data_IF_992548257992
#
_entry.id   IF_992548257992
#
_cell.length_a   1.000
_cell.length_b   1.000
_cell.length_c   1.000
_cell.angle_alpha   90.00
_cell.angle_beta   90.00
_cell.angle_gamma   90.00
#
_symmetry.space_group_name_H-M   'P 1'
#
loop_
_entity.id
_entity.type
_entity.pdbx_description
1 polymer ?
#
# COMPACT_ATOMS: atom_id res chain seq x y z
N UNK A 1 -45.54 -14.86 -3.29
CA UNK A 1 -44.21 -13.69 -3.95
C UNK A 1 -43.68 -14.10 -5.04
N UNK A 2 -43.57 -13.86 -6.06
CA UNK A 2 -42.78 -13.74 -7.38
C UNK A 2 -41.13 -13.08 -7.07
N UNK A 3 -40.00 -13.50 -7.05
CA UNK A 3 -39.42 -13.15 -6.70
C UNK A 3 -38.65 -12.23 -8.29
N UNK A 4 -38.92 -10.61 -7.73
CA UNK A 4 -38.36 -9.57 -9.03
C UNK A 4 -36.95 -9.80 -8.97
N UNK A 5 -37.08 -10.67 -10.29
CA UNK A 5 -35.30 -10.68 -10.73
C UNK A 5 -35.13 -9.48 -11.44
N UNK A 6 -33.78 -9.27 -10.57
CA UNK A 6 -33.18 -7.92 -11.00
C UNK A 6 -32.99 -7.53 -12.05
N UNK A 7 -33.06 -6.30 -12.37
CA UNK A 7 -33.23 -5.77 -13.76
C UNK A 7 -31.61 -6.10 -14.98
N UNK A 8 -31.73 -6.63 -16.01
CA UNK A 8 -30.34 -6.99 -16.86
C UNK A 8 -29.02 -5.87 -16.62
N UNK A 9 -29.84 -4.67 -16.49
CA UNK A 9 -28.47 -3.87 -16.16
C UNK A 9 -28.05 -3.57 -14.57
N UNK A 10 -28.79 -3.75 -13.88
CA UNK A 10 -28.13 -3.89 -12.32
C UNK A 10 -26.82 -5.24 -12.40
N UNK A 11 -26.97 -6.25 -13.04
CA UNK A 11 -25.97 -7.22 -12.64
C UNK A 11 -24.90 -6.89 -13.64
N UNK A 12 -25.29 -6.44 -14.80
CA UNK A 12 -24.00 -5.56 -15.77
C UNK A 12 -23.14 -4.77 -15.09
N UNK A 13 -23.56 -4.00 -14.37
CA UNK A 13 -23.14 -2.94 -13.32
C UNK A 13 -22.36 -3.31 -12.06
N UNK A 14 -22.91 -3.84 -11.44
CA UNK A 14 -22.15 -5.15 -10.58
C UNK A 14 -20.69 -6.07 -11.03
N UNK A 15 -21.39 -6.46 -12.24
CA UNK A 15 -19.82 -7.19 -12.91
C UNK A 15 -18.32 -5.93 -13.08
N UNK A 16 -19.27 -4.97 -13.71
CA UNK A 16 -17.98 -3.96 -13.80
C UNK A 16 -17.43 -3.21 -12.71
N UNK A 17 -17.82 -3.15 -11.77
CA UNK A 17 -17.48 -2.69 -10.20
C UNK A 17 -16.24 -3.71 -9.51
N UNK A 18 -16.71 -5.28 -10.07
CA UNK A 18 -15.70 -6.08 -9.91
C UNK A 18 -14.87 -6.01 -10.84
N UNK A 19 -14.97 -5.86 -11.92
CA UNK A 19 -13.62 -5.66 -12.92
C UNK A 19 -13.11 -4.55 -12.68
N UNK A 20 -13.97 -2.82 -12.00
CA UNK A 20 -12.19 -2.35 -11.27
C UNK A 20 -12.10 -2.85 -10.38
N UNK A 21 -12.08 -3.29 -9.60
CA UNK A 21 -11.77 -3.97 -8.48
C UNK A 21 -10.18 -4.49 -8.51
N UNK A 22 -10.83 -5.67 -9.40
CA UNK A 22 -9.25 -6.49 -9.76
C UNK A 22 -8.79 -5.61 -10.59
N UNK A 23 -8.66 -5.17 -11.67
CA UNK A 23 -7.83 -3.82 -12.36
C UNK A 23 -7.14 -3.08 -10.99
N UNK A 24 -7.54 -2.48 -10.08
CA UNK A 24 -7.29 -2.06 -9.18
C UNK A 24 -6.40 -2.47 -7.82
N UNK A 25 -6.66 -3.90 -7.62
CA UNK A 25 -5.74 -4.55 -7.10
C UNK A 25 -4.40 -4.89 -7.78
N UNK A 26 -4.97 -5.52 -9.32
CA UNK A 26 -3.62 -5.70 -10.13
C UNK A 26 -2.49 -4.39 -9.85
N UNK A 27 -3.19 -3.35 -10.80
CA UNK A 27 -2.63 -1.84 -10.16
C UNK A 27 -1.48 -1.97 -9.06
N UNK A 28 -2.21 -1.60 -7.82
CA UNK A 28 -1.95 -1.77 -6.58
C UNK A 28 -0.39 -2.74 -6.05
N UNK A 29 -0.37 -4.24 -6.45
CA UNK A 29 0.54 -5.13 -6.37
C UNK A 29 1.96 -4.67 -7.57
N UNK A 30 1.37 -4.52 -8.81
CA UNK A 30 2.05 -3.66 -9.65
C UNK A 30 3.00 -2.59 -8.85
N UNK A 31 2.46 -1.61 -8.71
CA UNK A 31 3.08 -0.62 -7.93
C UNK A 31 4.06 -1.02 -6.80
N UNK A 32 3.39 -1.65 -6.08
CA UNK A 32 4.32 -2.36 -4.68
C UNK A 32 5.15 -3.07 -5.28
N UNK A 33 5.61 -3.89 -6.11
CA UNK A 33 6.45 -4.80 -6.13
C UNK A 33 7.22 -4.17 -6.82
N UNK A 34 7.00 -3.55 -7.94
CA UNK A 34 8.37 -3.07 -9.02
C UNK A 34 8.54 -1.47 -8.88
N UNK A 35 7.92 -0.39 -8.42
CA UNK A 35 8.22 0.95 -8.32
C UNK A 35 7.99 1.73 -6.92
N UNK A 36 7.78 0.95 -5.45
CA UNK A 36 7.30 1.72 -4.65
C UNK A 36 8.48 2.47 -4.03
N UNK A 37 9.63 2.32 -4.72
CA UNK A 37 11.03 2.92 -4.04
C UNK A 37 11.65 4.66 -3.94
N UNK A 38 11.59 5.35 -3.09
CA UNK A 38 12.13 6.57 -2.92
C UNK A 38 12.63 6.91 -3.78
N UNK A 39 13.40 6.24 -4.75
CA UNK A 39 14.15 7.05 -5.92
C UNK A 39 13.14 6.74 -7.73
N UNK A 40 12.82 7.55 -8.09
CA UNK A 40 12.53 7.46 -9.67
C UNK A 40 11.53 8.12 -9.78
N UNK A 41 11.20 9.17 -10.87
CA UNK A 41 10.24 9.40 -12.42
C UNK A 41 9.63 8.00 -12.74
N UNK A 42 9.69 6.48 -12.40
CA UNK A 42 9.48 5.67 -12.72
C UNK A 42 7.75 5.18 -12.30
N UNK A 43 7.57 6.02 -10.41
CA UNK A 43 6.01 5.67 -10.17
C UNK A 43 4.93 6.66 -11.28
N UNK A 44 5.21 7.61 -11.83
CA UNK A 44 4.26 8.47 -13.26
C UNK A 44 3.60 7.50 -14.15
N UNK A 45 4.45 6.30 -14.91
CA UNK A 45 4.08 5.51 -15.78
C UNK A 45 3.13 4.59 -15.16
N UNK A 46 3.15 4.27 -13.65
CA UNK A 46 2.75 2.98 -13.31
C UNK A 46 1.17 3.63 -12.91
N UNK A 47 1.25 4.76 -12.52
CA UNK A 47 -0.17 5.39 -12.40
C UNK A 47 -1.38 5.45 -13.85
N UNK A 48 -0.70 5.80 -14.93
CA UNK A 48 -1.38 5.70 -16.11
C UNK A 48 -1.80 4.20 -15.65
N UNK A 49 -0.62 3.23 -16.22
CA UNK A 49 -1.32 1.68 -16.31
C UNK A 49 -2.44 1.46 -14.81
N UNK A 50 -2.39 1.69 -13.96
CA UNK A 50 -3.10 1.50 -13.05
C UNK A 50 -4.49 2.12 -13.03
N UNK A 51 -4.71 2.99 -14.11
CA UNK A 51 -5.72 4.04 -14.15
C UNK A 51 -6.16 3.22 -15.36
N UNK A 52 -5.59 2.92 -16.12
CA UNK A 52 -5.88 1.98 -17.66
C UNK A 52 -6.52 0.48 -17.16
N UNK A 53 -5.72 -0.15 -16.25
CA UNK A 53 -6.14 -1.25 -15.52
C UNK A 53 -7.63 -1.39 -15.14
N UNK A 54 -7.51 -0.59 -13.98
CA UNK A 54 -9.02 -0.26 -13.74
C UNK A 54 -10.14 0.35 -14.52
N UNK A 55 -9.96 1.29 -15.46
CA UNK A 55 -11.05 1.63 -16.44
C UNK A 55 -11.18 0.46 -17.71
N UNK A 56 -10.31 0.02 -17.98
CA UNK A 56 -10.52 -1.60 -18.83
C UNK A 56 -10.93 -2.73 -17.95
N UNK A 57 -10.73 -3.10 -16.78
CA UNK A 57 -11.22 -3.66 -16.07
C UNK A 57 -12.77 -3.60 -15.87
N UNK A 58 -13.24 -2.59 -15.68
CA UNK A 58 -14.63 -1.96 -15.27
C UNK A 58 -15.53 -1.83 -16.42
N UNK A 59 -14.74 -1.73 -17.71
CA UNK A 59 -15.50 -2.03 -18.88
C UNK A 59 -15.53 -3.51 -19.79
N UNK A 60 -14.52 -4.06 -19.59
CA UNK A 60 -15.08 -5.59 -19.97
C UNK A 60 -15.88 -5.94 -19.27
N UNK A 61 -16.11 -5.91 -18.25
CA UNK A 61 -17.21 -6.82 -17.07
C UNK A 61 -18.85 -5.92 -17.25
N UNK A 62 -18.70 -5.13 -18.22
CA UNK A 62 -20.20 -4.31 -18.54
C UNK A 62 -20.35 -3.22 -17.79
N UNK A 63 -19.25 -2.53 -17.21
CA UNK A 63 -19.33 -1.19 -16.24
C UNK A 63 -19.49 -0.37 -17.52
N UNK A 64 -20.60 0.35 -17.39
CA UNK A 64 -20.51 1.71 -18.66
C UNK A 64 -21.32 3.20 -17.54
N UNK A 65 -21.66 4.19 -18.20
CA UNK A 65 -21.53 5.66 -17.70
C UNK A 65 -21.05 6.10 -16.62
N UNK A 66 -21.24 7.08 -16.69
CA UNK A 66 -20.56 8.66 -16.08
C UNK A 66 -20.28 8.38 -14.23
N UNK A 67 -21.28 7.58 -13.52
CA UNK A 67 -20.86 6.95 -12.29
C UNK A 67 -19.79 5.83 -12.30
N UNK A 68 -19.64 4.81 -13.19
CA UNK A 68 -19.35 4.05 -13.24
C UNK A 68 -17.67 4.14 -13.63
N UNK A 69 -17.65 5.43 -14.52
CA UNK A 69 -16.28 5.75 -14.62
C UNK A 69 -15.49 6.38 -13.34
N UNK A 70 -16.56 7.11 -12.86
CA UNK A 70 -16.26 8.32 -11.91
C UNK A 70 -15.50 7.22 -10.55
N UNK A 71 -16.26 6.00 -10.31
CA UNK A 71 -15.89 4.69 -9.50
C UNK A 71 -14.64 3.83 -9.77
N UNK A 72 -14.56 4.00 -11.07
CA UNK A 72 -13.11 2.89 -11.78
C UNK A 72 -11.99 4.28 -11.25
N UNK A 73 -12.08 5.62 -11.53
CA UNK A 73 -11.15 6.68 -11.10
C UNK A 73 -10.86 6.72 -9.62
N UNK A 74 -12.13 6.85 -8.84
CA UNK A 74 -11.55 6.89 -7.57
C UNK A 74 -11.25 5.40 -7.03
N UNK A 75 -11.15 3.82 -7.40
CA UNK A 75 -10.31 2.85 -7.16
C UNK A 75 -9.48 3.11 -7.26
N UNK A 76 -9.06 3.49 -8.34
CA UNK A 76 -7.43 3.33 -9.33
C UNK A 76 -6.66 4.53 -8.68
N UNK A 77 -7.32 5.94 -7.88
CA UNK A 77 -6.03 6.19 -6.93
C UNK A 77 -6.29 5.93 -5.68
N UNK A 78 -7.06 4.98 -4.92
CA UNK A 78 -7.23 4.30 -3.80
C UNK A 78 -6.19 3.39 -4.39
N UNK A 79 -6.03 2.50 -5.20
CA UNK A 79 -5.30 1.36 -5.57
C UNK A 79 -3.86 2.05 -5.34
N UNK A 80 -3.32 3.41 -6.13
CA UNK A 80 -1.94 4.15 -6.01
C UNK A 80 -1.70 4.24 -4.33
N UNK A 81 -2.35 4.74 -3.68
CA UNK A 81 -2.68 4.88 -2.22
C UNK A 81 -1.82 3.65 -1.64
N UNK A 82 -2.66 2.46 -1.92
CA UNK A 82 -2.83 1.49 -1.52
C UNK A 82 -1.40 0.59 -1.67
N UNK A 83 -0.81 0.36 -3.30
CA UNK A 83 -0.02 0.30 -3.69
C UNK A 83 1.63 0.92 -2.77
N UNK A 84 1.28 2.04 -3.11
CA UNK A 84 2.19 2.95 -1.67
C UNK A 84 2.95 2.54 -0.94
N UNK A 85 1.49 2.25 0.10
CA UNK A 85 1.66 1.45 1.53
C UNK A 85 2.07 0.43 1.20
N UNK A 86 1.94 -0.39 0.13
CA UNK A 86 2.51 -1.70 0.16
C UNK A 86 3.97 -1.79 0.17
N UNK A 87 4.37 -0.86 -1.17
CA UNK A 87 5.71 -0.72 -1.62
C UNK A 87 6.29 -0.49 -0.02
N UNK A 88 6.11 0.65 0.50
CA UNK A 88 7.04 0.83 1.84
C UNK A 88 6.49 -0.19 2.95
N UNK A 89 5.78 -1.15 2.80
CA UNK A 89 5.59 -2.49 3.64
C UNK A 89 6.91 -3.56 2.50
N UNK A 90 6.85 -3.40 1.30
CA UNK A 90 7.41 -4.65 0.92
C UNK A 90 9.06 -4.01 1.40
N UNK A 91 9.35 -2.70 0.87
CA UNK A 91 10.70 -2.13 0.99
C UNK A 91 11.44 -2.44 2.45
N UNK A 92 10.20 -2.16 3.57
CA UNK A 92 10.57 -2.23 5.25
C UNK A 92 10.67 -3.74 5.50
N UNK A 93 10.09 -4.46 4.86
CA UNK A 93 9.92 -6.21 4.97
C UNK A 93 11.29 -7.01 4.21
N UNK A 94 11.32 -6.44 3.29
CA UNK A 94 12.61 -7.59 1.71
C UNK A 94 13.72 -6.62 1.68
N UNK A 95 14.30 -5.29 1.57
CA UNK A 95 15.63 -4.65 1.44
C UNK A 95 15.93 -4.54 3.22
N UNK A 96 14.73 -3.76 4.15
CA UNK A 96 15.19 -3.53 5.22
C UNK A 96 14.59 -4.64 6.25
N UNK A 97 14.60 -6.15 5.87
CA UNK A 97 14.58 -6.70 6.49
C UNK A 97 14.39 -6.70 7.96
N UNK A 98 13.62 -6.63 9.23
CA UNK A 98 14.01 -5.72 10.48
C UNK A 98 15.12 -7.00 11.52
N UNK A 99 15.34 -8.06 11.04
CA UNK A 99 16.27 -9.16 11.50
C UNK A 99 17.62 -8.67 10.78
N UNK A 100 17.47 -8.42 9.82
CA UNK A 100 18.74 -8.04 8.85
C UNK A 100 19.20 -6.22 9.03
N UNK A 101 18.59 -5.73 9.86
CA UNK A 101 18.88 -4.06 10.52
C UNK A 101 19.44 -4.26 11.52
N UNK A 102 19.03 -5.47 12.42
CA UNK A 102 19.13 -5.89 14.07
C UNK A 102 21.16 -6.09 13.32
N UNK A 103 21.02 -7.25 12.83
CA UNK A 103 22.08 -8.08 12.18
C UNK A 103 23.25 -7.22 11.39
N UNK A 104 22.94 -5.99 10.29
CA UNK A 104 23.67 -4.98 9.76
C UNK A 104 23.81 -3.74 10.73
N UNK A 105 23.20 -3.39 11.81
CA UNK A 105 23.40 -2.39 13.02
C UNK A 105 24.56 -3.31 13.71
N UNK A 106 24.26 -4.15 14.47
CA UNK A 106 25.32 -4.94 15.01
C UNK A 106 26.05 -5.57 14.57
N UNK A 107 26.12 -5.69 13.45
CA UNK A 107 27.57 -6.21 12.40
C UNK A 107 28.05 -4.85 12.02
N UNK A 108 27.92 -4.13 11.87
CA UNK A 108 28.54 -2.88 11.57
C UNK A 108 29.33 -2.09 13.05
N UNK A 109 27.91 -2.01 14.12
CA UNK A 109 28.69 -2.22 15.26
C UNK A 109 29.61 -2.94 16.06
N UNK A 110 29.57 -4.12 15.45
CA UNK A 110 30.68 -5.40 16.16
C UNK A 110 32.18 -5.09 15.36
N UNK A 111 31.74 -4.13 14.12
CA UNK A 111 32.84 -3.82 13.09
C UNK A 111 34.07 -2.71 13.90
N UNK A 112 33.10 -2.16 14.11
CA UNK A 112 33.47 -0.77 14.83
C UNK A 112 34.68 -0.76 16.54
N UNK A 113 35.28 -0.26 16.58
CA UNK A 113 36.06 -0.85 18.11
C UNK A 113 35.66 -0.19 18.98
N UNK A 114 35.18 -1.90 19.92
CA UNK A 114 34.62 -1.28 21.36
C UNK A 114 35.74 -0.93 22.10
N UNK A 115 36.01 0.23 21.90
CA UNK A 115 36.86 1.20 22.42
C UNK A 115 36.76 0.83 23.99
N UNK A 116 38.28 0.73 24.72
CA UNK A 116 38.35 0.69 26.11
C UNK A 116 37.59 1.68 26.88
N UNK A 117 37.61 2.51 25.97
CA UNK A 117 36.64 3.98 26.62
C UNK A 117 35.11 3.77 27.05
N UNK A 118 34.79 2.53 26.41
CA UNK A 118 33.38 2.46 26.13
C UNK A 118 33.21 1.09 27.37
N UNK A 119 34.30 0.55 27.19
CA UNK A 119 34.04 -0.38 28.09
C UNK A 119 34.01 0.16 29.96
N UNK A 120 35.11 0.67 29.71
CA UNK A 120 35.24 1.84 30.99
C UNK A 120 33.49 2.58 31.50
N UNK A 121 33.36 3.29 30.42
CA UNK A 121 31.46 3.75 30.33
C UNK A 121 30.98 2.75 31.01
N UNK A 122 30.68 1.59 30.43
CA UNK A 122 29.72 0.87 30.85
C UNK A 122 30.17 0.06 32.43
N UNK A 123 31.19 0.10 33.06
CA UNK A 123 31.46 -0.14 34.10
C UNK A 123 31.50 1.08 35.56
N UNK A 124 31.49 2.22 34.39
CA UNK A 124 30.71 3.23 35.66
C UNK A 124 29.04 3.17 35.93
N UNK A 125 28.48 2.76 34.79
CA UNK A 125 26.95 3.00 34.58
C UNK A 125 26.75 1.85 35.71
N UNK A 126 27.07 0.39 35.80
CA UNK A 126 27.01 -0.45 36.04
C UNK A 126 27.24 0.15 37.91
N UNK A 127 28.15 1.03 38.00
CA UNK A 127 28.41 1.20 39.16
C UNK A 127 27.03 2.19 39.81
N UNK A 128 26.94 3.11 39.17
CA UNK A 128 25.88 4.05 39.44
C UNK A 128 24.53 3.24 39.34
N UNK A 129 24.00 2.27 38.72
CA UNK A 129 22.87 1.79 38.87
C UNK A 129 22.66 1.12 39.62
N UNK A 130 23.79 0.55 40.70
CA UNK A 130 23.76 -0.15 41.47
C UNK A 130 23.44 1.30 42.74
N UNK A 131 23.96 2.10 43.17
CA UNK A 131 23.51 3.44 43.71
C UNK A 131 22.12 3.72 43.50
N UNK A 132 21.30 3.73 42.23
CA UNK A 132 20.58 4.35 41.70
C UNK A 132 19.22 3.59 42.31
N UNK A 133 18.30 4.65 43.29
CA UNK A 133 16.78 4.80 43.88
C UNK A 133 16.16 3.87 42.35
N UNK A 134 15.10 3.45 42.53
CA UNK A 134 14.20 2.81 41.30
C UNK A 134 13.09 4.48 41.29
N UNK A 135 12.94 5.33 41.72
CA UNK A 135 12.23 6.84 41.51
C UNK A 135 13.43 7.40 41.05
N UNK A 136 14.17 7.08 40.77
CA UNK A 136 15.42 7.93 39.73
C UNK A 136 16.07 7.56 38.54
N UNK A 137 15.34 6.56 38.22
CA UNK A 137 15.83 5.80 37.14
C UNK A 137 15.27 6.85 35.73
N UNK A 138 14.84 7.71 35.57
CA UNK A 138 14.01 8.85 34.86
C UNK A 138 16.09 9.53 34.49
N UNK A 139 16.11 10.17 35.67
CA UNK A 139 17.34 10.83 35.86
C UNK A 139 18.46 9.59 35.16
N UNK A 140 18.50 8.81 35.60
CA UNK A 140 19.85 7.58 35.34
C UNK A 140 19.75 7.58 33.88
N UNK A 141 18.37 7.38 33.10
CA UNK A 141 18.29 7.09 31.52
C UNK A 141 18.80 8.59 31.14
N UNK A 142 18.28 10.24 31.85
CA UNK A 142 18.70 10.80 30.88
C UNK A 142 20.48 11.12 31.06
N UNK A 143 21.07 11.01 32.04
CA UNK A 143 22.35 11.33 32.07
C UNK A 143 23.20 9.99 31.33
N UNK A 144 22.95 8.39 30.97
CA UNK A 144 23.97 7.93 30.28
C UNK A 144 23.57 8.15 29.30
N UNK A 145 22.32 8.96 28.72
CA UNK A 145 22.43 9.26 26.78
C UNK A 145 21.86 7.59 26.44
N UNK A 146 20.59 7.26 26.45
CA UNK A 146 20.00 6.43 26.30
C UNK A 146 19.04 6.50 25.34
N UNK A 147 19.06 8.12 24.92
CA UNK A 147 18.90 7.95 23.50
C UNK A 147 19.64 9.31 22.93
N UNK A 148 19.46 9.14 21.31
CA UNK A 148 19.74 10.08 20.24
C UNK A 148 19.87 11.28 19.91
N UNK A 149 19.66 11.51 21.30
CA UNK A 149 18.83 13.76 21.23
C UNK A 149 18.27 13.84 22.42
N UNK A 150 19.16 15.17 22.46
CA UNK A 150 18.96 16.92 23.45
C UNK A 150 18.61 16.19 24.75
N UNK A 151 19.57 17.34 25.26
CA UNK A 151 19.48 17.15 26.63
C UNK A 151 18.30 17.81 27.90
N UNK A 152 17.81 18.21 26.90
CA UNK A 152 16.40 18.96 27.02
C UNK A 152 14.77 18.64 27.19
N UNK A 153 14.83 17.55 26.63
CA UNK A 153 13.86 16.63 27.01
C UNK A 153 13.71 15.55 28.01
N UNK A 154 12.08 15.21 28.48
CA UNK A 154 11.46 14.49 28.93
C UNK A 154 11.74 13.03 28.64
N UNK A 155 12.54 11.92 29.34
CA UNK A 155 12.27 10.80 29.24
C UNK A 155 10.84 9.80 28.64
N UNK A 156 10.52 9.68 27.33
CA UNK A 156 9.39 9.00 27.13
C UNK A 156 8.93 7.74 27.69
N UNK A 157 7.47 7.96 27.96
CA UNK A 157 7.41 6.37 28.46
C UNK A 157 7.90 4.96 27.71
N UNK A 158 7.58 5.17 26.39
CA UNK A 158 8.84 4.03 25.68
C UNK A 158 9.94 3.47 25.95
N UNK A 159 11.12 5.20 26.61
CA UNK A 159 12.43 4.56 26.75
C UNK A 159 12.41 3.88 28.48
N UNK A 160 11.74 4.55 29.09
CA UNK A 160 11.33 3.89 30.29
C UNK A 160 11.07 2.21 30.26
N UNK A 161 10.50 2.32 29.24
CA UNK A 161 10.09 0.30 28.71
C UNK A 161 11.13 0.08 28.33
N UNK A 162 11.75 0.35 27.43
CA UNK A 162 12.98 -0.53 26.82
C UNK A 162 13.56 -0.51 27.86
N UNK A 163 14.33 0.74 28.74
CA UNK A 163 15.71 0.48 29.71
C UNK A 163 15.13 -0.65 30.54
N UNK A 164 13.63 -0.81 31.16
CA UNK A 164 13.30 -1.81 31.99
C UNK A 164 13.46 -2.96 31.49
N UNK A 165 12.86 -3.24 30.49
CA UNK A 165 13.00 -4.38 29.99
C UNK A 165 14.37 -5.16 29.14
N UNK A 166 15.39 -4.09 28.46
CA UNK A 166 16.24 -4.88 27.96
C UNK A 166 17.29 -4.00 28.57
N UNK A 167 17.60 -3.06 29.30
CA UNK A 167 18.90 -2.68 30.09
C UNK A 167 19.33 -2.97 31.20
N UNK A 168 17.85 -2.87 31.99
CA UNK A 168 18.17 -3.13 33.54
C UNK A 168 18.90 -4.32 33.88
N UNK A 169 17.88 -5.25 33.27
CA UNK A 169 18.10 -6.69 33.53
C UNK A 169 19.72 -7.44 33.70
N UNK A 170 20.53 -6.27 32.37
CA UNK A 170 22.10 -6.67 32.14
C UNK A 170 22.56 -5.88 33.76
N UNK A 171 22.39 -4.91 33.85
CA UNK A 171 23.11 -3.93 34.35
C UNK A 171 22.70 -4.37 35.85
N UNK A 172 21.61 -5.49 36.07
CA UNK A 172 21.20 -6.00 37.38
C UNK A 172 22.50 -7.02 37.60
N UNK A 173 22.12 -7.55 36.49
CA UNK A 173 23.17 -9.05 36.41
C UNK A 173 25.05 -9.02 36.73
N UNK A 174 25.04 -8.03 35.61
CA UNK A 174 26.44 -7.15 36.22
C UNK A 174 27.16 -6.55 36.89
N UNK A 175 26.10 -6.16 37.82
CA UNK A 175 26.27 -5.49 39.07
C UNK A 175 26.32 -6.36 40.38
N UNK A 176 26.33 -7.89 40.00
CA UNK A 176 26.47 -9.02 40.61
C UNK A 176 27.60 -9.48 40.54
N UNK A 177 28.03 -9.50 39.33
CA UNK A 177 29.20 -10.07 38.61
C UNK A 177 29.63 -9.03 37.33
N UNK A 178 31.16 -8.31 37.39
CA UNK A 178 31.34 -8.04 36.75
C UNK A 178 31.58 -8.43 35.00
N UNK A 179 30.88 -8.01 33.89
CA UNK A 179 30.87 -9.19 32.45
C UNK A 179 32.85 -8.89 31.96
N UNK A 180 32.85 -9.84 31.40
CA UNK A 180 34.38 -9.77 30.19
C UNK A 180 33.92 -8.63 29.24
N UNK A 181 34.93 -8.04 28.96
CA UNK A 181 34.09 -7.01 28.04
C UNK A 181 33.54 -7.55 26.40
N UNK A 182 34.46 -8.54 25.98
CA UNK A 182 33.64 -8.89 25.55
C UNK A 182 31.92 -9.57 25.20
N UNK A 183 31.74 -10.43 26.79
CA UNK A 183 30.67 -10.20 26.92
C UNK A 183 29.68 -8.77 26.73
N UNK A 184 30.40 -8.27 27.45
CA UNK A 184 29.49 -6.44 27.42
C UNK A 184 29.51 -6.15 26.33
N UNK A 185 30.75 -5.90 25.41
CA UNK A 185 30.13 -5.83 24.23
C UNK A 185 29.02 -6.37 22.96
N UNK A 186 29.00 -7.83 23.29
CA UNK A 186 27.96 -8.10 22.39
C UNK A 186 26.36 -8.00 23.36
N UNK A 187 26.45 -7.80 24.08
CA UNK A 187 25.17 -7.30 25.29
C UNK A 187 24.95 -5.62 24.39
N UNK A 188 26.02 -4.52 24.80
CA UNK A 188 25.74 -3.89 23.85
C UNK A 188 25.11 -3.41 23.05
N UNK A 189 25.88 -4.12 22.21
CA UNK A 189 25.20 -3.97 20.54
C UNK A 189 23.50 -4.99 20.52
N UNK A 190 23.08 -5.72 21.04
CA UNK A 190 22.01 -6.29 20.73
C UNK A 190 21.03 -5.37 21.99
N UNK A 191 21.13 -4.81 23.03
CA UNK A 191 20.73 -3.90 23.44
C UNK A 191 20.44 -2.59 22.49
N UNK A 192 21.67 -2.01 21.96
CA UNK A 192 21.19 -1.00 20.64
C UNK A 192 20.42 -1.15 20.04
N UNK A 193 20.46 -2.59 19.47
CA UNK A 193 19.87 -2.93 18.26
C UNK A 193 18.31 -2.95 18.20
N UNK A 194 17.91 -3.22 20.03
CA UNK A 194 16.67 -3.96 20.20
C UNK A 194 16.13 -2.17 20.26
N UNK A 195 16.60 -0.99 21.05
CA UNK A 195 16.34 0.21 21.23
C UNK A 195 15.98 0.77 20.09
N UNK A 196 17.11 0.76 18.78
CA UNK A 196 16.58 0.78 17.79
C UNK A 196 15.52 0.55 16.90
N UNK A 197 15.09 -0.19 17.21
CA UNK A 197 14.02 -1.08 16.24
C UNK A 197 12.92 -0.41 17.64
N UNK A 198 12.51 -0.54 18.43
CA UNK A 198 11.51 0.28 19.10
C UNK A 198 11.22 1.54 18.93
N UNK A 199 12.38 2.11 19.11
CA UNK A 199 12.22 3.79 18.54
C UNK A 199 11.54 4.12 17.53
N UNK A 200 12.26 3.27 16.54
CA UNK A 200 11.55 3.12 14.75
C UNK A 200 9.98 2.77 14.81
N UNK A 201 10.04 1.73 15.45
CA UNK A 201 8.66 1.24 15.25
C UNK A 201 7.79 2.09 15.80
N UNK A 202 8.02 2.81 16.91
CA UNK A 202 6.94 4.02 17.29
C UNK A 202 7.21 5.08 16.90
N UNK A 203 8.32 5.53 16.54
CA UNK A 203 8.39 7.22 15.94
C UNK A 203 8.16 7.16 14.53
N UNK A 204 8.46 5.55 13.72
CA UNK A 204 8.05 5.85 12.01
C UNK A 204 7.15 4.93 11.85
N UNK A 205 5.35 5.39 12.03
CA UNK A 205 4.68 4.69 11.78
C UNK A 205 4.63 4.09 9.89
N UNK A 206 4.73 2.91 9.73
CA UNK A 206 4.21 2.52 8.47
C UNK A 206 3.53 3.95 7.20
N UNK A 207 2.77 4.61 7.71
CA UNK A 207 2.23 5.60 7.13
C UNK A 207 3.23 6.82 6.51
N UNK A 208 4.09 7.58 7.48
CA UNK A 208 5.08 8.61 7.39
C UNK A 208 6.01 7.97 6.58
N UNK A 209 6.67 6.79 6.17
CA UNK A 209 7.28 6.04 5.36
C UNK A 209 6.72 5.99 4.13
N UNK A 210 5.40 5.89 3.69
CA UNK A 210 4.85 5.85 2.53
C UNK A 210 4.40 7.48 2.24
N UNK A 211 5.05 8.81 2.98
CA UNK A 211 4.50 9.63 3.14
C UNK A 211 5.87 10.69 2.56
N UNK A 212 6.53 9.99 1.55
CA UNK A 212 7.08 11.15 0.94
C UNK A 212 6.15 12.44 0.33
N UNK A 213 5.86 13.45 0.29
CA UNK A 213 5.02 13.86 -0.19
C UNK A 213 4.12 14.12 -1.74
N UNK A 214 3.11 13.69 -1.84
CA UNK A 214 2.99 13.69 -2.70
C UNK A 214 3.33 15.13 -3.98
N UNK A 215 3.92 15.10 -4.55
CA UNK A 215 4.39 16.09 -5.14
C UNK A 215 3.22 16.69 -6.18
N UNK A 216 3.82 17.42 -6.89
CA UNK A 216 2.82 17.85 -8.00
C UNK A 216 2.54 17.24 -9.23
N UNK A 217 4.15 16.81 -9.51
CA UNK A 217 3.96 15.29 -10.46
C UNK A 217 2.90 13.90 -9.85
N UNK A 218 3.35 13.78 -8.74
CA UNK A 218 2.36 12.92 -8.23
C UNK A 218 0.39 12.87 -8.68
N UNK A 219 0.76 14.05 -8.24
CA UNK A 219 -0.66 14.25 -8.41
C UNK A 219 -1.58 14.55 -9.70
N UNK A 220 -0.49 15.24 -10.61
CA UNK A 220 -0.75 15.19 -11.77
C UNK A 220 -0.84 13.79 -12.56
N UNK A 221 -0.01 12.97 -12.44
CA UNK A 221 -0.26 11.64 -12.98
C UNK A 221 -1.21 10.14 -12.20
N UNK A 222 -1.79 11.04 -10.98
CA UNK A 222 -2.78 10.56 -10.31
C UNK A 222 -3.96 10.90 -11.26
N UNK A 223 -4.32 12.24 -11.58
CA UNK A 223 -5.21 12.87 -12.35
C UNK A 223 -5.33 12.37 -13.83
N UNK A 224 -3.85 12.56 -14.32
CA UNK A 224 -4.16 11.42 -15.56
C UNK A 224 -4.39 9.90 -15.59
N UNK A 225 -4.07 9.24 -14.69
CA UNK A 225 -4.20 7.67 -14.48
C UNK A 225 -6.12 8.08 -14.12
N UNK A 226 -6.72 8.77 -13.61
CA UNK A 226 -8.04 9.35 -13.15
C UNK A 226 -8.89 9.06 -14.90
N UNK A 227 -8.10 10.50 -15.25
CA UNK A 227 -8.62 10.59 -16.51
C UNK A 227 -8.84 9.70 -17.97
N UNK A 228 -7.96 8.54 -17.75
CA UNK A 228 -7.88 7.06 -18.84
C UNK A 228 -8.51 6.46 -18.17
N UNK A 229 -8.90 6.38 -17.38
CA UNK A 229 -9.57 5.26 -16.33
C UNK A 229 -11.27 5.96 -16.95
N UNK A 230 -11.50 7.26 -17.04
CA UNK A 230 -13.02 7.58 -17.35
C UNK A 230 -13.04 7.30 -18.92
N UNK A 231 -11.85 8.10 -19.51
CA UNK A 231 -11.96 7.84 -21.23
C UNK A 231 -12.24 6.67 -21.64
N UNK A 232 -11.59 5.46 -20.85
CA UNK A 232 -11.75 4.00 -21.36
C UNK A 232 -12.97 3.41 -21.34
N UNK A 233 -13.86 4.08 -20.17
CA UNK A 233 -14.88 3.38 -19.88
C UNK A 233 -16.07 4.17 -20.84
N UNK A 234 -16.09 5.35 -20.82
CA UNK A 234 -16.58 6.40 -21.73
C UNK A 234 -16.80 5.31 -23.40
N UNK A 235 -15.49 5.74 -23.73
CA UNK A 235 -15.13 5.24 -25.36
C UNK A 235 -15.93 3.73 -25.35
N UNK A 236 -15.55 2.90 -24.22
CA UNK A 236 -16.30 1.73 -24.12
C UNK A 236 -17.89 1.35 -24.68
N UNK A 237 -18.01 2.22 -23.61
CA UNK A 237 -19.44 2.60 -23.63
C UNK A 237 -20.31 2.81 -25.00
N UNK A 238 -19.51 4.01 -25.64
CA UNK A 238 -20.26 4.70 -26.93
C UNK A 238 -19.54 4.04 -28.01
N UNK A 239 -18.44 2.85 -27.97
CA UNK A 239 -18.75 1.67 -29.10
C UNK A 239 -20.12 0.56 -28.67
N UNK A 240 -20.29 0.89 -27.66
CA UNK A 240 -21.20 -0.05 -27.23
C UNK A 240 -22.67 0.63 -27.62
N UNK A 241 -23.12 1.52 -27.51
CA UNK A 241 -23.86 2.04 -28.41
C UNK A 241 -24.33 2.34 -29.48
N UNK A 242 -23.30 2.98 -30.32
CA UNK A 242 -23.27 2.66 -31.51
C UNK A 242 -23.11 1.23 -32.51
N UNK A 243 -22.97 0.04 -31.58
CA UNK A 243 -23.04 -1.36 -32.29
C UNK A 243 -24.61 -1.67 -32.17
N UNK A 244 -24.95 -1.74 -30.97
CA UNK A 244 -26.92 -1.26 -30.65
C UNK A 244 -27.75 -0.62 -31.67
N UNK A 245 -27.08 0.52 -32.01
CA UNK A 245 -27.66 1.23 -32.78
C UNK A 245 -27.73 0.57 -34.53
N UNK A 246 -26.97 0.28 -34.88
CA UNK A 246 -26.34 -0.65 -35.86
C UNK A 246 -27.05 -1.68 -36.21
N UNK A 247 -27.21 -2.79 -34.99
CA UNK A 247 -27.68 -3.42 -35.04
C UNK A 247 -29.32 -3.59 -35.21
N UNK A 248 -29.74 -2.77 -34.64
CA UNK A 248 -31.48 -2.21 -34.61
C UNK A 248 -31.79 -1.39 -35.69
N UNK A 249 -30.70 -0.55 -36.93
CA UNK A 249 -31.06 -0.82 -38.19
C UNK A 249 -30.99 -1.26 -39.15
N UNK A 250 -30.02 -2.50 -38.91
CA UNK A 250 -29.96 -3.75 -39.73
C UNK A 250 -31.20 -4.66 -39.45
N UNK A 251 -31.45 -5.09 -37.91
CA UNK A 251 -32.75 -5.89 -37.77
C UNK A 251 -34.15 -4.78 -39.09
N UNK A 252 -34.14 -3.51 -38.80
CA UNK A 252 -35.18 -3.44 -39.49
C UNK A 252 -35.34 -3.17 -41.11
N UNK A 253 -33.58 -2.92 -41.58
CA UNK A 253 -33.87 -3.22 -43.08
C UNK A 253 -34.05 -4.55 -43.59
N UNK A 254 -33.89 -5.50 -42.65
CA UNK A 254 -34.24 -7.16 -42.87
C UNK A 254 -35.92 -7.22 -42.57
N UNK A 255 -36.37 -6.42 -41.85
CA UNK A 255 -37.91 -6.73 -41.41
C UNK A 255 -38.65 -6.45 -42.70
N UNK A 256 -38.08 -5.01 -43.31
CA UNK A 256 -38.95 -4.00 -44.17
C UNK A 256 -38.74 -5.28 -45.39
N UNK A 257 -37.29 -5.46 -45.59
CA UNK A 257 -37.20 -6.67 -47.01
C UNK A 257 -37.73 -7.97 -47.11
N UNK A 258 -39.07 -8.47 -46.02
CA UNK A 258 -39.68 -9.66 -46.21
C UNK A 258 -40.41 -9.07 -47.19
N UNK A 259 -40.70 -10.40 -48.42
CA UNK A 259 -41.08 -10.09 -49.58
C UNK A 259 -42.55 -10.16 -49.11
N UNK A 260 -43.69 -9.36 -49.49
CA UNK A 260 -45.19 -9.48 -49.42
C UNK A 260 -46.09 -10.26 -50.29
N UNK A 261 -46.38 -10.56 -48.70
CA UNK A 261 -47.06 -11.77 -48.87
C UNK A 261 -47.85 -12.04 -50.40
N UNK A 262 -47.13 -13.33 -51.27
CA UNK A 262 -47.58 -13.49 -52.72
C UNK A 262 -48.99 -13.17 -52.93
N UNK A 263 -49.49 -12.05 -53.58
CA UNK A 263 -50.76 -12.12 -53.70
C UNK A 263 -51.87 -13.40 -53.84
N UNK A 264 -52.88 -13.55 -52.98
CA UNK A 264 -53.38 -14.87 -53.44
C UNK A 264 -54.22 -14.91 -55.08
N UNK A 265 -53.53 -16.04 -55.49
CA UNK A 265 -53.76 -15.96 -56.93
C UNK A 265 -55.34 -15.85 -56.84
N UNK A 266 -55.74 -15.26 -58.11
CA UNK A 266 -56.87 -14.44 -58.21
C UNK A 266 -57.67 -15.59 -58.97
N UNK A 267 -59.02 -14.75 -58.00
CA UNK A 267 -60.37 -16.28 -58.43
C UNK A 267 -60.27 -16.49 -59.87
N UNK A 268 -59.80 -18.08 -60.59
CA UNK A 268 -59.91 -18.10 -61.84
C UNK A 268 -61.84 -18.23 -62.33
N UNK A 269 -62.20 -17.18 -62.86
CA UNK A 269 -63.70 -17.04 -63.86
C UNK A 269 -63.95 -18.56 -64.11
N UNK A 270 -64.46 -19.86 -63.62
CA UNK A 270 -65.09 -20.58 -64.11
C UNK A 270 -66.15 -20.11 -65.23
N UNK A 271 -66.45 -20.79 -65.94
CA UNK A 271 -67.79 -20.96 -66.68
C UNK A 271 -68.12 -19.68 -67.53
N UNK A 272 -67.95 -19.47 -68.79
CA UNK A 272 -69.17 -19.83 -69.80
C UNK A 272 -68.82 -21.02 -70.88
N UNK A 273 -70.11 -21.41 -71.20
CA UNK A 273 -69.98 -22.77 -71.96
C UNK A 273 -69.91 -22.09 -73.38
#
# INVERSE_FOLDING_TARGET
>A
MIPVLPEPGGIMQSLGLVGALLGAMLGAVIWGLGFGGPGGMEGSWVALLVGALTGSGCALLGGRGMKMALLAGFLAVAAMLGGRVLGAWIVLNREWGWKDRQAITAGALRRAPFEDATYDRMLRQIGEFKETPPDQVESFILRWGYELGEPDRQVSALEIEHFQSDVAPHLTAWASKLPKQNEAREAYYDIVARGYERHFKATTPLWQIARPPLDLVDLLFAIGGLVVAVAVVETVTEKARMAREAAERAARQKAERKPLPRGKPAPTKQGEA
#
